data_IF_643833588772
#
_entry.id   IF_643833588772
#
_cell.length_a   1.000
_cell.length_b   1.000
_cell.length_c   1.000
_cell.angle_alpha   90.00
_cell.angle_beta   90.00
_cell.angle_gamma   90.00
#
_symmetry.space_group_name_H-M   'P 1'
#
loop_
_entity.id
_entity.type
_entity.pdbx_description
1 polymer ?
#
# COMPACT_ATOMS: atom_id res chain seq x y z
N UNK A 1 3.58 -1.74 -11.29
CA UNK A 1 2.41 -1.48 -12.00
C UNK A 1 1.51 -1.63 -11.61
N UNK A 2 0.24 -1.52 -10.85
CA UNK A 2 -1.08 -2.52 -10.21
C UNK A 2 -1.84 -1.57 -9.96
N UNK A 3 -2.91 -1.11 -11.45
CA UNK A 3 -4.20 -1.17 -11.26
C UNK A 3 -4.83 -1.00 -10.25
N UNK A 4 -4.95 -2.09 -9.63
CA UNK A 4 -5.93 -3.50 -8.78
C UNK A 4 -5.49 -3.02 -7.11
N UNK A 5 -3.77 -2.66 -7.01
CA UNK A 5 -3.53 -2.20 -5.72
C UNK A 5 -4.06 -0.97 -5.76
N UNK A 6 -3.93 0.45 -6.39
CA UNK A 6 -4.55 1.52 -6.30
C UNK A 6 -6.15 1.49 -6.06
N UNK A 7 -7.08 0.90 -6.56
CA UNK A 7 -8.37 0.30 -5.99
C UNK A 7 -8.66 -0.43 -4.04
N UNK A 8 -7.41 -1.53 -4.25
CA UNK A 8 -7.75 -1.66 -3.07
C UNK A 8 -6.82 -0.74 -2.07
N UNK A 9 -5.94 0.05 -2.34
CA UNK A 9 -5.66 1.28 -1.66
C UNK A 9 -7.00 2.41 -1.11
N UNK A 10 -7.86 2.57 -2.33
CA UNK A 10 -8.69 3.36 -2.34
C UNK A 10 -10.55 2.43 -1.61
N UNK A 11 -10.41 1.13 -1.39
CA UNK A 11 -11.08 0.62 -0.69
C UNK A 11 -10.66 0.93 1.15
N UNK A 12 -9.28 0.32 0.95
CA UNK A 12 -8.73 0.51 2.25
C UNK A 12 -8.78 1.76 3.41
N UNK A 13 -8.97 2.70 2.53
CA UNK A 13 -8.71 4.00 2.96
C UNK A 13 -10.28 4.96 3.30
N UNK A 14 -11.28 3.70 2.93
CA UNK A 14 -12.46 4.18 3.60
C UNK A 14 -13.11 3.05 4.38
N UNK A 15 -11.97 2.13 4.75
CA UNK A 15 -12.58 1.21 5.79
C UNK A 15 -11.86 1.44 6.81
N UNK A 16 -10.40 1.91 6.94
CA UNK A 16 -9.24 1.87 8.21
C UNK A 16 -9.49 3.16 8.45
N UNK A 17 -9.34 3.49 9.86
CA UNK A 17 -9.52 5.16 10.86
C UNK A 17 -7.99 5.57 10.64
N UNK A 18 -6.70 4.74 10.79
CA UNK A 18 -5.64 5.38 10.68
C UNK A 18 -4.68 4.25 9.34
N UNK A 19 -5.53 4.48 8.00
CA UNK A 19 -4.52 3.63 7.09
C UNK A 19 -2.88 2.86 7.06
N UNK A 20 -2.59 3.82 7.48
CA UNK A 20 -1.01 4.15 7.68
C UNK A 20 -0.42 3.16 9.12
N UNK A 21 -1.26 3.44 9.77
CA UNK A 21 -1.14 2.65 11.39
C UNK A 21 -1.63 1.43 11.37
N UNK A 22 -2.88 0.81 10.79
CA UNK A 22 -3.41 -0.14 10.95
C UNK A 22 -3.00 -0.85 9.69
N UNK A 23 -2.45 -0.50 8.66
CA UNK A 23 -1.53 -1.27 7.87
C UNK A 23 -0.43 -1.97 8.10
N UNK A 24 0.44 -1.07 8.54
CA UNK A 24 1.86 -0.88 9.11
C UNK A 24 1.85 -2.07 10.43
N UNK A 25 0.85 -1.89 11.23
CA UNK A 25 0.73 -3.07 11.92
C UNK A 25 0.18 -4.66 11.70
N UNK A 26 -0.58 -4.24 10.91
CA UNK A 26 -1.01 -5.80 9.97
C UNK A 26 0.33 -6.70 9.34
N UNK A 27 0.90 -5.75 8.86
CA UNK A 27 2.61 -6.27 8.29
C UNK A 27 2.85 -6.59 9.10
N UNK A 28 3.48 -6.20 10.58
CA UNK A 28 4.30 -6.36 11.62
C UNK A 28 3.79 -7.67 12.40
N UNK A 29 2.08 -7.71 12.09
CA UNK A 29 1.59 -8.91 12.57
C UNK A 29 1.94 -10.34 11.75
N UNK A 30 2.02 -9.91 10.61
CA UNK A 30 1.72 -11.25 10.14
C UNK A 30 3.23 -12.00 9.58
N UNK A 31 3.95 -11.12 9.47
CA UNK A 31 5.69 -11.17 9.37
C UNK A 31 6.11 -11.86 10.68
N UNK A 32 5.59 -11.41 11.67
CA UNK A 32 6.15 -11.43 13.24
C UNK A 32 7.41 -10.89 13.30
N UNK A 33 7.37 -9.45 13.17
CA UNK A 33 8.62 -8.48 12.81
C UNK A 33 8.24 -6.83 12.87
N UNK A 34 8.24 -6.68 13.96
CA UNK A 34 7.94 -5.30 14.83
C UNK A 34 9.09 -4.13 14.09
N UNK A 35 10.02 -4.22 13.24
CA UNK A 35 11.18 -3.90 12.99
C UNK A 35 10.33 -3.08 11.25
N UNK A 36 9.67 -3.67 11.19
CA UNK A 36 8.99 -3.09 9.49
C UNK A 36 8.77 -1.84 9.65
N UNK A 37 8.47 -0.91 9.10
CA UNK A 37 8.31 0.43 8.88
C UNK A 37 8.56 1.08 7.61
N UNK A 38 7.63 2.05 7.36
CA UNK A 38 7.36 2.91 6.00
C UNK A 38 9.14 3.76 5.72
N UNK A 39 9.52 3.51 4.46
CA UNK A 39 10.88 4.09 4.07
C UNK A 39 10.12 5.29 3.35
N UNK A 40 10.81 6.45 4.49
CA UNK A 40 10.01 7.82 3.90
C UNK A 40 10.64 8.51 2.41
N UNK A 41 12.19 7.71 2.41
CA UNK A 41 13.05 8.19 1.32
C UNK A 41 12.41 7.77 -0.14
N UNK A 42 11.96 6.20 0.16
CA UNK A 42 11.44 5.72 -0.87
C UNK A 42 10.34 6.02 -1.71
N UNK A 43 9.02 6.91 0.18
CA UNK A 43 7.83 7.23 -0.56
C UNK A 43 7.88 8.37 -1.39
N UNK A 44 8.70 9.53 -0.76
CA UNK A 44 9.09 10.39 -1.49
C UNK A 44 9.84 10.47 -3.18
N UNK A 45 10.57 9.84 -3.16
CA UNK A 45 10.96 8.97 -4.70
C UNK A 45 10.16 8.77 -5.21
N UNK A 46 9.34 7.67 -5.03
CA UNK A 46 8.11 7.47 -5.61
C UNK A 46 7.47 8.09 -6.11
N UNK A 47 6.96 9.34 -4.94
CA UNK A 47 6.07 10.35 -5.26
C UNK A 47 6.14 11.34 -6.20
N UNK A 48 8.05 11.76 -6.73
CA UNK A 48 8.60 12.30 -7.24
C UNK A 48 8.63 11.70 -8.58
N UNK A 49 8.47 10.65 -8.47
CA UNK A 49 8.61 9.61 -10.28
C UNK A 49 7.19 8.87 -10.69
N UNK A 50 6.26 9.26 -9.77
CA UNK A 50 5.18 8.61 -9.96
C UNK A 50 3.80 9.16 -10.82
N UNK A 51 4.25 10.04 -11.51
CA UNK A 51 3.95 11.01 -12.89
C UNK A 51 2.80 9.86 -13.06
N UNK A 52 3.12 8.72 -13.99
CA UNK A 52 2.78 7.45 -14.81
C UNK A 52 1.33 7.06 -13.66
N UNK A 53 1.45 6.80 -12.45
CA UNK A 53 0.76 6.35 -10.89
C UNK A 53 -0.80 7.98 -11.09
N UNK A 54 -0.17 8.68 -11.31
CA UNK A 54 -0.98 9.78 -10.71
C UNK A 54 -2.05 9.75 -12.59
N UNK A 55 -1.62 9.64 -13.64
CA UNK A 55 -2.29 9.51 -14.61
C UNK A 55 -3.26 8.23 -14.58
N UNK A 56 -2.97 7.55 -14.34
CA UNK A 56 -3.79 6.48 -13.64
C UNK A 56 -5.11 6.19 -13.04
N UNK A 57 -4.58 6.93 -11.37
CA UNK A 57 -5.52 7.52 -10.79
C UNK A 57 -6.87 8.33 -11.25
N UNK A 58 -6.47 9.19 -11.81
CA UNK A 58 -7.12 10.36 -12.41
C UNK A 58 -7.77 9.42 -13.63
N UNK A 59 -7.37 8.69 -14.72
CA UNK A 59 -8.13 7.39 -15.96
C UNK A 59 -9.21 6.89 -14.90
N UNK A 60 -8.75 6.40 -13.68
CA UNK A 60 -9.63 5.66 -12.93
C UNK A 60 -10.86 6.23 -12.45
N UNK A 61 -10.46 7.85 -11.87
CA UNK A 61 -11.92 8.76 -11.37
C UNK A 61 -12.52 8.62 -12.42
N UNK A 62 -12.16 9.13 -13.91
CA UNK A 62 -13.04 9.83 -14.31
C UNK A 62 -13.96 8.35 -15.31
N UNK A 63 -13.67 6.99 -14.54
CA UNK A 63 -14.42 6.16 -14.54
C UNK A 63 -14.92 5.33 -13.15
N UNK A 64 -15.31 6.27 -12.53
CA UNK A 64 -15.63 6.09 -10.74
C UNK A 64 -15.42 4.75 -10.35
N UNK A 65 -14.28 4.78 -10.32
CA UNK A 65 -13.37 3.04 -9.39
C UNK A 65 -12.87 3.76 -8.42
N UNK A 66 -12.61 5.44 -8.36
CA UNK A 66 -11.78 5.79 -7.16
C UNK A 66 -12.89 6.75 -6.16
N UNK A 67 -13.28 6.35 -4.98
CA UNK A 67 -14.08 7.37 -4.38
C UNK A 67 -14.06 8.38 -3.61
N UNK A 68 -12.76 8.21 -2.80
CA UNK A 68 -11.96 9.07 -1.92
C UNK A 68 -10.95 10.08 -3.22
N UNK A 69 -10.70 11.11 -2.11
CA UNK A 69 -9.86 12.06 -2.76
C UNK A 69 -8.29 11.35 -2.96
N UNK A 70 -7.76 11.98 -4.61
CA UNK A 70 -6.68 11.06 -5.49
C UNK A 70 -5.25 11.67 -4.63
N UNK A 71 -5.49 12.51 -3.57
CA UNK A 71 -3.98 12.60 -2.97
C UNK A 71 -3.80 11.69 -1.65
N UNK A 72 -5.06 11.12 -1.20
CA UNK A 72 -5.27 10.58 0.08
C UNK A 72 -4.90 8.76 -0.51
N UNK A 73 -5.27 8.76 -1.06
CA UNK A 73 -5.42 7.36 -1.91
C UNK A 73 -3.65 7.29 -2.74
N UNK A 74 -3.41 8.86 -3.35
CA UNK A 74 -1.40 7.91 -3.63
C UNK A 74 -0.81 8.15 -2.42
N UNK A 75 -1.11 9.49 -1.71
CA UNK A 75 -0.25 9.07 -0.35
C UNK A 75 -0.21 7.96 0.33
N UNK A 76 -1.56 7.08 0.31
CA UNK A 76 -1.23 6.14 1.11
C UNK A 76 -0.69 4.99 -0.02
N UNK A 77 -0.69 4.94 -1.36
CA UNK A 77 -0.35 3.79 -2.10
C UNK A 77 1.45 3.87 -2.21
N UNK A 78 1.82 5.31 -1.83
CA UNK A 78 3.49 5.76 -1.94
C UNK A 78 3.90 5.33 -0.46
N UNK A 79 3.62 4.83 0.46
CA UNK A 79 3.52 4.82 1.72
C UNK A 79 3.86 3.07 1.47
N UNK A 80 2.81 2.49 1.34
CA UNK A 80 2.40 0.84 0.79
C UNK A 80 3.79 0.61 0.29
N UNK A 81 4.47 1.42 -0.66
CA UNK A 81 5.29 0.83 -2.14
C UNK A 81 6.61 1.36 -1.04
N UNK A 82 6.86 1.79 -0.24
CA UNK A 82 8.11 2.39 0.55
C UNK A 82 8.16 1.24 2.07
N UNK A 83 7.12 0.41 1.92
CA UNK A 83 7.83 -0.45 2.93
C UNK A 83 8.65 -1.50 2.36
N UNK A 84 9.78 -1.55 3.34
CA UNK A 84 11.44 -2.12 3.03
C UNK A 84 10.75 -3.81 3.96
N UNK A 85 10.54 -4.85 2.81
CA UNK A 85 10.71 -6.21 3.57
C UNK A 85 11.56 -6.95 2.41
N UNK A 86 12.03 -7.85 3.02
CA UNK A 86 13.58 -8.50 3.00
C UNK A 86 12.40 -9.70 2.17
N UNK A 87 13.11 -10.47 1.24
CA UNK A 87 12.26 -11.79 0.15
C UNK A 87 12.26 -12.91 1.16
N UNK A 88 12.96 -13.03 2.46
CA UNK A 88 12.70 -13.89 3.15
C UNK A 88 11.65 -13.38 4.26
N UNK A 89 10.83 -12.47 4.10
CA UNK A 89 9.80 -12.05 4.94
C UNK A 89 8.48 -12.15 4.43
N UNK A 90 8.34 -11.76 3.26
CA UNK A 90 7.57 -12.19 2.11
C UNK A 90 7.24 -13.67 2.14
N UNK A 91 8.23 -14.35 2.08
CA UNK A 91 8.05 -16.20 2.26
C UNK A 91 8.15 -16.39 3.74
N UNK A 92 7.23 -16.18 4.62
CA UNK A 92 6.76 -16.59 5.73
C UNK A 92 5.70 -15.96 5.32
N UNK A 93 5.35 -14.81 4.85
CA UNK A 93 3.98 -14.35 4.62
C UNK A 93 2.99 -15.49 3.76
N UNK A 94 3.79 -15.81 2.87
CA UNK A 94 3.26 -16.88 2.10
C UNK A 94 3.10 -18.30 2.76
N UNK A 95 4.21 -18.82 4.00
CA UNK A 95 3.91 -19.95 4.52
C UNK A 95 2.66 -20.18 5.45
N UNK A 96 2.43 -18.35 6.19
CA UNK A 96 1.12 -18.59 7.13
C UNK A 96 0.09 -18.31 6.30
N UNK A 97 -0.08 -18.36 5.19
CA UNK A 97 -1.29 -18.39 4.35
C UNK A 97 -1.46 -19.79 4.24
N UNK A 98 -0.35 -20.55 3.97
CA UNK A 98 -0.43 -22.31 3.78
C UNK A 98 -0.40 -23.04 5.00
N UNK A 99 -0.27 -22.73 6.04
CA UNK A 99 -0.71 -23.49 7.39
C UNK A 99 -1.95 -23.24 7.83
N UNK A 100 -2.57 -22.30 7.66
CA UNK A 100 -4.06 -21.81 8.32
C UNK A 100 -4.98 -22.23 6.97
N UNK A 101 -4.92 -22.80 6.01
CA UNK A 101 -5.74 -22.95 4.74
C UNK A 101 -5.26 -25.09 4.76
#
# INVERSE_FOLDING_TARGET
MNSGAIVICDILVSYLKNPKNDFIEFVRNISGNQSIDYCTRIAESEKLYGYRNVAIINLMKSFNNIENDIGVVMDFYFNLCSIEMTCTQIERLKKLHYFLS
#
